data_IF_417999384515
#
_entry.id   IF_417999384515
#
_cell.length_a   1.000
_cell.length_b   1.000
_cell.length_c   1.000
_cell.angle_alpha   90.00
_cell.angle_beta   90.00
_cell.angle_gamma   90.00
#
_symmetry.space_group_name_H-M   'P 1'
#
loop_
_entity.id
_entity.type
_entity.pdbx_description
1 polymer ?
#
# COMPACT_ATOMS: atom_id res chain seq x y z
N UNK A 1 39.74 -30.39 14.75
CA UNK A 1 39.39 -29.72 13.70
C UNK A 1 38.63 -30.13 12.90
N UNK A 2 37.33 -29.88 13.16
CA UNK A 2 35.95 -30.12 13.05
C UNK A 2 35.39 -30.62 11.62
N UNK A 3 35.21 -31.38 11.22
CA UNK A 3 35.31 -32.05 9.79
C UNK A 3 33.86 -31.66 9.30
N UNK A 4 33.76 -30.21 9.10
CA UNK A 4 32.80 -29.40 8.19
C UNK A 4 32.95 -30.19 7.00
N UNK A 5 31.56 -31.05 6.51
CA UNK A 5 31.50 -31.96 5.92
C UNK A 5 31.43 -31.37 4.29
N UNK A 6 31.93 -31.55 3.22
CA UNK A 6 32.35 -31.17 1.98
C UNK A 6 31.03 -30.28 1.83
N UNK A 7 30.66 -29.34 1.05
CA UNK A 7 30.53 -28.49 0.88
C UNK A 7 29.61 -29.09 -0.69
N UNK A 8 30.15 -30.39 -0.87
CA UNK A 8 29.00 -31.17 -2.02
C UNK A 8 27.94 -32.32 -0.99
N UNK A 9 28.48 -32.29 0.30
CA UNK A 9 27.26 -32.97 0.99
C UNK A 9 25.74 -31.83 1.73
N UNK A 10 25.73 -31.07 1.09
CA UNK A 10 24.66 -30.47 1.41
C UNK A 10 23.47 -30.45 0.81
N UNK A 11 22.13 -30.32 0.91
CA UNK A 11 20.78 -30.98 0.13
C UNK A 11 21.13 -29.12 -1.04
N UNK A 12 20.63 -29.26 -1.74
CA UNK A 12 20.38 -28.59 -2.80
C UNK A 12 20.06 -27.01 -2.47
N UNK A 13 18.63 -26.75 -2.17
CA UNK A 13 17.83 -26.26 -1.30
C UNK A 13 18.74 -25.12 -0.21
N UNK A 14 19.94 -25.96 0.26
CA UNK A 14 20.49 -25.09 1.42
C UNK A 14 21.53 -24.80 1.05
N UNK A 15 22.12 -24.50 -0.28
CA UNK A 15 23.49 -24.20 -0.48
C UNK A 15 23.38 -23.02 -0.63
N UNK A 16 24.63 -21.94 -0.33
CA UNK A 16 24.74 -20.86 -0.56
C UNK A 16 25.57 -20.59 -1.64
N UNK A 17 25.95 -19.14 -1.73
CA UNK A 17 26.69 -18.77 -2.56
C UNK A 17 28.01 -19.39 -2.19
N UNK A 18 28.39 -18.77 -0.88
CA UNK A 18 29.97 -19.38 -0.50
C UNK A 18 30.33 -20.35 -0.85
N UNK A 19 29.24 -21.61 -0.85
CA UNK A 19 29.02 -22.72 -0.85
C UNK A 19 29.75 -23.32 -2.47
N UNK A 20 29.24 -22.74 -3.16
CA UNK A 20 29.56 -22.76 -4.53
C UNK A 20 31.11 -22.35 -4.90
N UNK A 21 31.31 -21.51 -4.40
CA UNK A 21 32.66 -21.13 -4.63
C UNK A 21 33.41 -21.89 -3.79
N UNK A 22 33.45 -22.53 -3.01
CA UNK A 22 34.51 -23.62 -2.22
C UNK A 22 34.18 -25.05 -3.17
N UNK A 23 32.99 -25.45 -3.52
CA UNK A 23 33.17 -26.31 -4.72
C UNK A 23 33.58 -25.70 -5.54
N UNK A 24 34.13 -24.76 -6.46
CA UNK A 24 34.77 -24.36 -7.52
C UNK A 24 36.16 -24.28 -7.10
N UNK A 25 36.74 -24.29 -5.56
CA UNK A 25 37.72 -24.43 -5.29
C UNK A 25 38.41 -25.49 -5.19
N UNK A 26 37.64 -26.57 -4.80
CA UNK A 26 38.08 -28.19 -4.90
C UNK A 26 38.03 -28.69 -6.11
N UNK A 27 36.92 -28.20 -7.11
CA UNK A 27 37.12 -28.89 -8.45
C UNK A 27 38.38 -28.02 -9.15
N UNK A 28 38.83 -26.80 -9.01
CA UNK A 28 39.93 -26.53 -9.68
C UNK A 28 40.84 -27.41 -9.23
N UNK A 29 41.24 -27.55 -7.93
CA UNK A 29 42.40 -28.13 -7.35
C UNK A 29 42.13 -29.59 -8.15
N UNK A 30 41.40 -30.20 -8.70
CA UNK A 30 41.30 -31.77 -9.57
C UNK A 30 41.90 -31.68 -10.18
N UNK A 31 41.16 -30.27 -11.41
CA UNK A 31 41.64 -29.63 -12.47
C UNK A 31 43.44 -29.75 -12.57
N UNK A 32 43.88 -28.75 -11.71
CA UNK A 32 45.41 -28.56 -12.04
C UNK A 32 45.70 -30.24 -11.96
N UNK A 33 45.54 -30.98 -11.03
CA UNK A 33 46.24 -32.66 -11.33
C UNK A 33 46.12 -33.21 -12.11
N UNK A 34 44.78 -32.87 -13.14
CA UNK A 34 44.85 -33.85 -14.48
C UNK A 34 45.47 -32.86 -15.00
N UNK A 35 45.57 -31.26 -15.09
CA UNK A 35 46.47 -30.69 -16.13
C UNK A 35 48.21 -30.68 -16.22
N UNK A 36 48.69 -31.22 -14.81
CA UNK A 36 49.69 -31.40 -14.54
C UNK A 36 50.08 -33.10 -14.94
N UNK A 37 49.36 -33.72 -14.80
CA UNK A 37 49.77 -34.80 -15.46
C UNK A 37 49.39 -35.80 -16.96
N UNK A 38 48.27 -35.01 -18.04
CA UNK A 38 47.83 -35.10 -18.91
C UNK A 38 47.83 -34.04 -20.19
N UNK A 39 48.67 -32.40 -19.67
CA UNK A 39 48.45 -31.03 -20.39
C UNK A 39 47.05 -31.00 -20.15
N UNK A 40 47.38 -29.46 -21.16
CA UNK A 40 46.18 -28.12 -20.93
C UNK A 40 45.34 -28.85 -21.91
N UNK A 41 45.78 -28.99 -23.41
CA UNK A 41 44.69 -29.65 -24.08
C UNK A 41 43.66 -30.38 -23.96
N UNK A 42 43.63 -31.19 -23.27
CA UNK A 42 42.65 -32.30 -22.93
C UNK A 42 41.67 -31.73 -21.83
N UNK A 43 42.01 -30.44 -21.19
CA UNK A 43 41.15 -30.07 -19.65
C UNK A 43 40.29 -28.80 -20.13
N UNK A 44 40.99 -28.08 -20.97
CA UNK A 44 40.18 -26.65 -21.56
C UNK A 44 39.23 -26.77 -21.98
N UNK A 45 38.35 -27.57 -22.54
CA UNK A 45 37.54 -27.81 -23.31
C UNK A 45 36.05 -28.47 -22.23
N UNK A 46 37.09 -29.12 -21.06
CA UNK A 46 35.92 -29.45 -20.19
C UNK A 46 35.54 -28.13 -19.10
N UNK A 47 37.06 -27.57 -18.39
CA UNK A 47 36.99 -26.28 -17.63
C UNK A 47 35.80 -25.17 -18.26
N UNK A 48 35.85 -24.97 -19.14
CA UNK A 48 34.84 -24.15 -20.12
C UNK A 48 33.57 -24.26 -19.64
N UNK A 49 33.40 -25.67 -19.93
CA UNK A 49 31.93 -25.99 -19.31
C UNK A 49 31.78 -26.40 -18.02
N UNK A 50 32.67 -27.09 -17.19
CA UNK A 50 32.84 -26.96 -15.80
C UNK A 50 32.01 -25.12 -14.82
N UNK A 51 32.86 -24.69 -15.83
CA UNK A 51 32.70 -22.88 -15.25
C UNK A 51 31.59 -22.47 -15.45
N UNK A 52 30.83 -22.94 -16.83
CA UNK A 52 29.47 -22.36 -17.41
C UNK A 52 28.19 -23.24 -16.02
N UNK A 53 28.47 -24.06 -15.93
CA UNK A 53 27.56 -24.86 -14.63
C UNK A 53 27.77 -24.37 -13.80
N UNK A 54 28.66 -24.15 -12.87
CA UNK A 54 29.24 -23.26 -11.69
C UNK A 54 28.39 -22.24 -11.39
N UNK A 55 28.62 -21.25 -13.05
CA UNK A 55 27.91 -20.00 -12.95
C UNK A 55 26.28 -19.72 -12.96
N UNK A 56 26.03 -20.99 -13.55
CA UNK A 56 24.81 -21.66 -13.43
C UNK A 56 23.92 -21.71 -11.91
N UNK A 57 24.86 -22.47 -11.35
CA UNK A 57 24.46 -22.63 -10.19
C UNK A 57 24.50 -21.38 -9.07
N UNK A 58 25.49 -20.50 -9.23
CA UNK A 58 25.53 -19.52 -8.76
C UNK A 58 24.00 -18.50 -8.83
N UNK A 59 23.47 -18.34 -10.08
CA UNK A 59 22.87 -17.45 -9.83
C UNK A 59 21.17 -18.16 -10.03
N UNK A 60 21.21 -19.48 -9.63
CA UNK A 60 20.18 -20.46 -9.11
C UNK A 60 20.39 -20.69 -7.31
N UNK A 61 21.14 -20.37 -6.76
CA UNK A 61 21.49 -20.35 -5.67
C UNK A 61 21.47 -18.66 -4.86
N UNK A 62 21.56 -17.44 -5.90
CA UNK A 62 21.48 -16.31 -5.35
C UNK A 62 19.70 -16.33 -5.83
N UNK A 63 19.09 -16.67 -6.76
CA UNK A 63 17.77 -16.80 -6.70
C UNK A 63 17.16 -16.91 -5.30
N UNK A 64 17.03 -17.78 -5.11
CA UNK A 64 16.18 -19.25 -4.19
C UNK A 64 16.75 -18.15 -3.01
N UNK A 65 17.84 -18.19 -2.53
CA UNK A 65 18.04 -17.02 -1.45
C UNK A 65 17.86 -15.47 -1.44
N UNK A 66 17.24 -15.19 -2.22
CA UNK A 66 16.56 -13.76 -2.57
C UNK A 66 15.19 -14.00 -2.78
N UNK A 67 14.46 -14.90 -3.09
CA UNK A 67 13.12 -15.15 -3.10
C UNK A 67 12.41 -14.90 -2.16
N UNK A 68 11.80 -13.11 -2.44
CA UNK A 68 11.46 -12.54 -1.19
C UNK A 68 9.90 -12.97 -1.29
N UNK A 69 9.15 -13.12 -2.44
CA UNK A 69 8.06 -13.71 -2.44
C UNK A 69 7.41 -14.64 -1.06
N UNK A 70 8.53 -15.36 -1.22
CA UNK A 70 8.42 -16.71 -0.28
C UNK A 70 8.19 -16.19 1.20
N UNK A 71 9.40 -15.03 1.37
CA UNK A 71 9.30 -14.64 3.44
C UNK A 71 8.25 -13.75 3.28
N UNK A 72 7.60 -13.13 1.99
CA UNK A 72 6.57 -12.06 2.16
C UNK A 72 5.32 -13.02 2.48
N UNK A 73 5.07 -13.84 1.80
CA UNK A 73 3.66 -14.83 2.12
C UNK A 73 3.91 -15.60 3.39
N UNK A 74 5.54 -16.08 3.97
CA UNK A 74 5.19 -16.65 5.09
C UNK A 74 5.05 -15.43 6.17
N UNK A 75 5.20 -13.99 5.92
CA UNK A 75 4.90 -13.45 6.96
C UNK A 75 3.80 -12.85 7.18
N UNK A 76 3.17 -12.72 5.72
CA UNK A 76 1.18 -12.91 5.55
C UNK A 76 0.60 -14.15 6.13
N UNK A 77 1.01 -15.01 6.27
CA UNK A 77 1.02 -16.10 6.66
C UNK A 77 0.77 -16.37 8.19
N UNK A 78 1.42 -15.72 9.23
CA UNK A 78 2.07 -15.67 10.55
C UNK A 78 1.05 -14.04 11.25
N UNK A 79 0.69 -13.05 9.81
CA UNK A 79 -0.19 -11.82 10.39
C UNK A 79 -1.57 -12.48 10.26
N UNK A 80 -1.91 -13.61 9.65
CA UNK A 80 -3.28 -13.99 9.29
C UNK A 80 -3.71 -14.60 10.48
N UNK A 81 -2.67 -15.90 10.80
CA UNK A 81 -3.05 -16.86 12.18
C UNK A 81 -3.04 -15.62 13.46
N UNK A 82 -1.83 -14.48 13.50
CA UNK A 82 -2.28 -13.82 14.65
C UNK A 82 -3.46 -12.71 14.23
N UNK A 83 -4.09 -12.59 13.34
CA UNK A 83 -5.46 -11.69 13.08
C UNK A 83 -6.50 -12.54 13.59
N UNK A 84 -5.99 -14.29 13.01
CA UNK A 84 -7.28 -14.96 13.31
C UNK A 84 -7.16 -15.47 15.09
N UNK A 85 -6.26 -15.66 15.82
CA UNK A 85 -6.12 -15.79 16.94
C UNK A 85 -6.89 -14.64 17.57
N UNK A 86 -6.67 -13.46 17.74
CA UNK A 86 -7.26 -12.12 18.45
C UNK A 86 -8.63 -11.72 18.26
N UNK A 87 -9.45 -12.57 16.54
CA UNK A 87 -10.61 -12.42 16.80
C UNK A 87 -10.96 -13.37 17.78
N UNK A 88 -10.52 -14.84 17.53
CA UNK A 88 -11.17 -15.84 18.18
C UNK A 88 -10.73 -15.72 19.69
N UNK A 89 -9.80 -14.84 20.42
CA UNK A 89 -9.96 -14.36 21.96
C UNK A 89 -10.97 -13.30 21.98
N UNK A 90 -11.53 -12.44 20.85
CA UNK A 90 -12.35 -11.50 21.32
C UNK A 90 -13.61 -12.14 20.75
N UNK A 91 -14.13 -12.82 20.40
CA UNK A 91 -15.22 -14.10 20.40
C UNK A 91 -15.39 -14.83 21.70
N UNK A 92 -14.13 -15.36 22.44
CA UNK A 92 -14.35 -15.77 23.07
C UNK A 92 -14.66 -14.93 24.70
N UNK A 93 -14.17 -13.71 25.03
CA UNK A 93 -14.29 -12.36 25.85
C UNK A 93 -16.11 -11.80 25.65
N UNK A 94 -16.61 -11.77 24.43
CA UNK A 94 -17.52 -11.27 24.24
C UNK A 94 -18.87 -12.65 24.17
N UNK A 95 -18.22 -13.77 24.22
CA UNK A 95 -19.27 -14.83 24.87
C UNK A 95 -19.51 -14.97 26.16
N UNK A 96 -18.61 -14.68 27.07
CA UNK A 96 -18.38 -14.74 28.19
C UNK A 96 -19.27 -13.15 28.68
N UNK A 97 -19.01 -12.47 27.98
CA UNK A 97 -19.67 -10.98 28.66
C UNK A 97 -21.24 -10.95 28.43
N UNK A 98 -21.40 -11.94 26.99
CA UNK A 98 -22.79 -12.22 27.23
C UNK A 98 -23.57 -13.50 27.92
N UNK A 99 -22.72 -14.22 28.15
CA UNK A 99 -23.17 -15.41 29.35
C UNK A 99 -23.15 -14.40 30.83
N UNK A 100 -22.41 -13.24 31.28
CA UNK A 100 -22.42 -12.64 32.30
C UNK A 100 -23.87 -12.00 32.62
N UNK A 101 -24.46 -11.12 31.01
CA UNK A 101 -25.40 -10.39 31.40
C UNK A 101 -26.76 -11.76 31.61
N UNK A 102 -26.71 -12.51 30.54
CA UNK A 102 -27.74 -13.91 30.98
C UNK A 102 -27.64 -13.75 32.07
N UNK A 103 -26.95 -14.07 33.14
CA UNK A 103 -27.53 -14.77 34.35
C UNK A 103 -27.66 -13.56 34.90
N UNK A 104 -26.97 -12.47 34.66
CA UNK A 104 -27.43 -10.87 36.08
C UNK A 104 -28.92 -10.83 35.22
N UNK A 105 -29.38 -11.05 34.45
CA UNK A 105 -30.88 -10.73 33.42
C UNK A 105 -32.03 -11.94 34.05
N UNK A 106 -31.33 -13.18 34.53
CA UNK A 106 -32.46 -14.12 35.27
C UNK A 106 -32.28 -13.76 36.35
N UNK A 107 -31.13 -13.56 36.92
CA UNK A 107 -31.53 -12.84 38.51
C UNK A 107 -32.75 -11.76 38.67
N UNK A 108 -32.08 -10.71 37.85
CA UNK A 108 -33.41 -9.86 37.98
C UNK A 108 -34.87 -10.38 37.59
N UNK A 109 -34.96 -11.59 36.58
CA UNK A 109 -36.10 -11.75 36.13
C UNK A 109 -36.75 -12.73 37.43
N UNK A 110 -35.97 -12.95 38.21
CA UNK A 110 -36.34 -14.01 39.35
C UNK A 110 -36.74 -12.95 40.29
N UNK A 111 -35.61 -11.91 40.76
CA UNK A 111 -36.49 -11.30 41.75
C UNK A 111 -37.81 -10.58 41.70
N UNK A 112 -37.90 -10.07 40.68
CA UNK A 112 -39.30 -9.70 40.27
C UNK A 112 -40.42 -10.28 40.34
N UNK A 113 -40.43 -11.77 39.58
CA UNK A 113 -41.61 -12.95 39.87
C UNK A 113 -41.23 -13.19 41.63
N UNK A 114 -40.10 -13.35 42.13
CA UNK A 114 -40.31 -13.09 43.74
C UNK A 114 -41.59 -12.38 44.28
N UNK A 115 -41.18 -10.70 44.11
CA UNK A 115 -41.90 -9.59 44.28
C UNK A 115 -43.06 -10.01 44.17
N UNK A 116 -43.71 -10.22 42.70
CA UNK A 116 -44.92 -10.16 41.85
C UNK A 116 -45.51 -11.26 42.67
N UNK A 117 -44.78 -12.55 43.47
CA UNK A 117 -45.32 -13.80 43.74
C UNK A 117 -45.64 -13.18 45.45
N UNK A 118 -45.28 -12.29 46.12
CA UNK A 118 -45.16 -11.44 47.43
C UNK A 118 -46.36 -10.95 47.03
N UNK A 119 -46.47 -9.89 46.48
CA UNK A 119 -47.33 -9.00 46.15
C UNK A 119 -48.49 -9.36 45.84
N UNK A 120 -48.80 -10.92 45.30
CA UNK A 120 -50.01 -11.68 44.96
C UNK A 120 -50.31 -12.21 46.19
N UNK A 121 -49.28 -12.69 47.58
CA UNK A 121 -49.91 -13.43 48.72
C UNK A 121 -50.29 -12.02 49.33
N UNK A 122 -50.15 -11.12 49.56
CA UNK A 122 -50.18 -9.92 50.47
C UNK A 122 -51.61 -8.92 50.10
N UNK A 123 -51.64 -8.95 48.32
CA UNK A 123 -53.43 -9.14 48.01
C UNK A 123 -54.45 -9.67 48.47
N UNK A 124 -54.04 -10.81 48.38
CA UNK A 124 -54.58 -12.26 48.72
C UNK A 124 -55.65 -11.88 50.24
N UNK A 125 -54.43 -11.82 50.67
CA UNK A 125 -54.20 -11.85 52.34
C UNK A 125 -55.46 -10.15 52.81
N UNK A 126 -55.02 -9.22 52.00
CA UNK A 126 -55.81 -8.10 52.44
C UNK A 126 -57.16 -7.79 51.93
N UNK A 127 -57.66 -8.41 50.95
CA UNK A 127 -58.89 -8.89 50.34
C UNK A 127 -59.51 -9.67 51.09
N UNK A 128 -58.85 -11.09 51.73
CA UNK A 128 -59.86 -11.58 52.94
C UNK A 128 -60.06 -11.10 54.41
N UNK A 129 -59.02 -10.02 54.43
CA UNK A 129 -59.16 -8.91 55.66
C UNK A 129 -60.59 -7.87 55.40
N UNK A 130 -60.43 -7.49 54.40
CA UNK A 130 -61.42 -6.47 54.09
C UNK A 130 -62.70 -7.07 54.05
N UNK A 131 -62.87 -8.27 53.69
CA UNK A 131 -64.02 -9.31 53.22
C UNK A 131 -64.56 -9.84 54.76
N UNK A 132 -63.79 -9.90 55.67
CA UNK A 132 -64.05 -10.08 57.37
C UNK A 132 -64.19 -9.04 57.84
N UNK A 133 -63.85 -8.00 57.25
CA UNK A 133 -64.73 -6.18 58.14
C UNK A 133 -65.57 -5.98 57.38
N UNK A 134 -66.37 -6.19 56.57
CA UNK A 134 -67.77 -6.26 56.04
C UNK A 134 -69.18 -6.18 56.79
N UNK A 135 -68.54 -6.86 57.83
CA UNK A 135 -69.88 -6.77 58.91
C UNK A 135 -70.66 -5.77 59.89
N UNK A 136 -71.75 -5.36 59.72
CA UNK A 136 -72.20 -4.29 60.47
C UNK A 136 -72.51 -3.78 61.66
N UNK A 137 -71.82 -3.35 62.51
CA UNK A 137 -72.07 -2.46 63.85
C UNK A 137 -71.54 -1.15 63.76
N UNK A 138 -72.32 -0.61 64.49
CA UNK A 138 -72.22 0.87 64.72
C UNK A 138 -71.06 1.82 65.34
N UNK A 139 -71.29 2.70 65.34
CA UNK A 139 -70.82 3.69 66.19
C UNK A 139 -69.70 4.09 66.78
N UNK A 140 -69.01 5.25 66.87
CA UNK A 140 -68.72 6.23 67.60
C UNK A 140 -68.21 7.46 67.45
N UNK A 141 -68.89 8.25 67.40
CA UNK A 141 -68.90 10.20 67.18
C UNK A 141 -67.49 10.80 68.24
N UNK A 142 -66.71 11.54 66.76
CA UNK A 142 -66.17 12.67 67.61
C UNK A 142 -64.96 12.48 68.64
N UNK A 143 -64.31 12.99 68.49
CA UNK A 143 -62.87 13.34 69.24
C UNK A 143 -61.79 12.88 68.62
N UNK A 144 -60.88 14.01 67.94
CA UNK A 144 -59.59 14.30 67.46
C UNK A 144 -58.97 15.43 66.59
N UNK A 145 -59.34 16.62 67.26
CA UNK A 145 -58.24 17.76 66.64
C UNK A 145 -56.59 17.24 66.59
N UNK A 146 -56.46 15.93 66.01
CA UNK A 146 -54.75 15.06 66.55
C UNK A 146 -55.08 14.40 65.26
N UNK A 147 -54.00 14.67 64.72
CA UNK A 147 -53.85 13.25 63.34
C UNK A 147 -54.51 12.31 63.58
N UNK A 148 -54.88 11.65 63.89
CA UNK A 148 -55.61 9.72 63.27
C UNK A 148 -54.37 9.13 63.09
N UNK A 149 -54.66 7.88 64.24
CA UNK A 149 -53.40 7.17 64.47
C UNK A 149 -53.30 6.39 62.89
N UNK A 150 -54.04 6.69 61.80
CA UNK A 150 -53.93 6.18 60.23
C UNK A 150 -53.54 6.96 59.86
N UNK A 151 -53.39 8.10 59.93
CA UNK A 151 -53.33 9.30 59.14
C UNK A 151 -51.59 9.73 59.61
N UNK A 152 -50.66 8.99 60.83
CA UNK A 152 -49.46 9.42 61.49
C UNK A 152 -49.11 7.83 60.89
N UNK A 153 -49.78 6.95 60.84
CA UNK A 153 -48.91 5.99 59.88
C UNK A 153 -49.00 5.96 58.31
N UNK A 154 -49.51 6.51 57.58
CA UNK A 154 -49.35 7.25 56.00
C UNK A 154 -48.47 8.19 55.86
N UNK A 155 -48.44 9.07 57.02
CA UNK A 155 -47.20 9.84 57.03
C UNK A 155 -45.53 9.59 57.19
N UNK A 156 -45.39 8.52 57.97
CA UNK A 156 -44.07 7.52 58.42
C UNK A 156 -43.65 6.67 57.12
N UNK A 157 -45.04 6.21 56.28
CA UNK A 157 -44.60 5.69 55.11
C UNK A 157 -43.99 6.47 53.83
N UNK A 158 -45.03 7.91 53.92
CA UNK A 158 -44.70 8.50 52.96
C UNK A 158 -43.07 9.42 53.26
N UNK A 159 -42.66 9.39 54.42
CA UNK A 159 -41.18 9.78 55.13
C UNK A 159 -40.19 8.76 54.71
N UNK A 160 -40.84 7.45 55.12
CA UNK A 160 -39.91 6.78 54.43
C UNK A 160 -39.38 6.65 52.74
N UNK A 161 -40.71 7.04 52.60
CA UNK A 161 -40.44 6.76 50.49
C UNK A 161 -39.76 7.97 50.11
N UNK A 162 -39.57 9.10 50.72
CA UNK A 162 -39.31 10.33 50.96
C UNK A 162 -37.74 10.07 51.02
N UNK A 163 -37.44 9.74 51.89
CA UNK A 163 -35.77 9.23 52.35
C UNK A 163 -35.39 8.51 51.73
N UNK A 164 -36.28 7.27 50.65
CA UNK A 164 -35.31 6.65 49.94
C UNK A 164 -34.96 7.29 48.57
N UNK A 165 -36.14 7.61 48.55
CA UNK A 165 -36.49 8.66 46.79
C UNK A 165 -34.83 9.80 47.04
N UNK A 166 -34.71 10.39 47.93
CA UNK A 166 -33.81 11.30 48.72
C UNK A 166 -32.15 10.37 48.05
N UNK A 167 -32.11 9.27 48.86
CA UNK A 167 -31.03 8.18 48.51
C UNK A 167 -30.65 7.42 47.03
N UNK A 168 -31.89 7.65 46.69
CA UNK A 168 -31.62 6.65 45.03
C UNK A 168 -31.11 8.24 44.42
N UNK A 169 -31.72 9.56 44.47
CA UNK A 169 -31.11 10.59 44.11
C UNK A 169 -29.33 10.55 44.36
N UNK A 170 -29.52 10.30 45.00
CA UNK A 170 -28.03 10.42 45.55
C UNK A 170 -26.64 9.58 44.66
N UNK A 171 -27.47 8.53 44.79
CA UNK A 171 -26.90 7.30 44.34
C UNK A 171 -27.00 7.63 42.90
N UNK A 172 -27.74 8.10 42.33
CA UNK A 172 -27.99 8.34 40.48
C UNK A 172 -27.14 9.31 40.42
N UNK A 173 -27.01 10.74 41.28
CA UNK A 173 -26.37 11.55 41.00
C UNK A 173 -24.43 11.73 41.07
N UNK A 174 -24.48 10.54 41.73
CA UNK A 174 -22.91 9.89 41.98
C UNK A 174 -23.10 8.96 40.45
N UNK A 175 -23.84 8.41 40.04
CA UNK A 175 -23.08 7.66 39.07
C UNK A 175 -23.36 8.52 37.88
N UNK A 176 -24.07 9.52 38.03
CA UNK A 176 -24.04 10.19 36.89
C UNK A 176 -22.59 11.37 36.64
N UNK A 177 -21.61 11.34 37.81
CA UNK A 177 -21.11 12.37 37.85
C UNK A 177 -19.38 11.38 37.25
N UNK A 178 -19.79 10.24 37.65
CA UNK A 178 -18.80 8.83 37.24
C UNK A 178 -18.66 9.01 35.83
N UNK A 179 -20.11 8.97 34.88
CA UNK A 179 -20.65 8.67 33.63
C UNK A 179 -19.82 10.06 33.17
N UNK A 180 -19.99 10.94 33.46
CA UNK A 180 -19.74 12.09 32.87
C UNK A 180 -17.75 12.39 33.61
N UNK A 181 -17.38 11.97 34.29
CA UNK A 181 -15.82 12.06 34.14
C UNK A 181 -15.52 10.91 33.24
N UNK A 182 -15.78 9.97 32.89
CA UNK A 182 -15.57 9.07 31.91
C UNK A 182 -15.64 9.34 30.46
N UNK A 183 -17.15 10.01 30.30
CA UNK A 183 -17.11 11.19 29.00
C UNK A 183 -16.21 12.06 28.13
N UNK A 184 -15.47 12.63 29.71
CA UNK A 184 -14.81 14.16 29.58
C UNK A 184 -13.42 13.25 29.48
N UNK A 185 -13.10 11.93 30.17
CA UNK A 185 -11.34 11.40 29.81
C UNK A 185 -11.61 10.92 28.27
N UNK A 186 -12.68 10.54 27.86
CA UNK A 186 -12.92 9.84 26.17
C UNK A 186 -13.06 11.25 25.24
N UNK A 187 -13.71 12.06 25.26
CA UNK A 187 -13.40 13.29 24.05
C UNK A 187 -12.20 13.70 24.72
N UNK A 188 -11.37 13.70 25.42
CA UNK A 188 -9.88 13.87 25.72
C UNK A 188 -9.28 12.84 24.53
N UNK A 189 -8.90 11.88 24.68
CA UNK A 189 -8.52 10.67 23.56
C UNK A 189 -8.93 10.74 22.56
N UNK A 190 -10.37 10.93 21.89
CA UNK A 190 -11.09 11.36 21.09
C UNK A 190 -10.33 13.13 20.30
N UNK A 191 -9.83 13.64 20.80
CA UNK A 191 -9.49 14.53 20.39
C UNK A 191 -7.58 14.57 20.16
N UNK A 192 -7.01 14.08 21.12
CA UNK A 192 -5.71 13.24 20.97
C UNK A 192 -5.37 12.77 19.75
N UNK A 193 -6.69 11.26 19.25
CA UNK A 193 -6.35 11.02 18.25
C UNK A 193 -6.32 11.63 16.60
N UNK A 194 -7.40 12.60 16.83
CA UNK A 194 -7.89 13.42 16.12
C UNK A 194 -6.59 13.95 15.72
N UNK A 195 -5.96 15.07 16.52
CA UNK A 195 -4.72 14.93 16.21
C UNK A 195 -3.76 14.48 15.75
N UNK A 196 -2.95 13.54 16.22
CA UNK A 196 -2.36 12.80 15.58
C UNK A 196 -3.08 12.53 14.20
N UNK A 197 -4.16 11.66 13.85
CA UNK A 197 -4.42 11.49 12.40
C UNK A 197 -4.12 13.23 11.47
N UNK A 198 -4.49 14.26 12.02
CA UNK A 198 -4.29 15.27 11.09
C UNK A 198 -2.63 15.38 10.40
N UNK A 199 -1.98 14.83 11.71
CA UNK A 199 -0.40 15.54 11.71
C UNK A 199 -0.09 14.39 10.68
N UNK A 200 -0.43 12.67 10.78
CA UNK A 200 0.03 11.49 10.21
C UNK A 200 -0.70 11.88 8.01
N UNK A 201 -1.52 12.60 8.38
CA UNK A 201 -2.27 13.03 7.30
C UNK A 201 -1.18 13.96 6.35
N UNK A 202 -0.87 15.14 7.45
CA UNK A 202 0.26 15.85 6.88
C UNK A 202 1.54 15.26 5.85
N UNK A 203 1.87 14.30 7.22
CA UNK A 203 3.34 13.41 6.84
C UNK A 203 3.32 12.80 5.49
N UNK A 204 2.21 11.96 5.81
CA UNK A 204 1.71 11.47 4.19
C UNK A 204 1.53 12.45 2.91
N UNK A 205 0.74 13.17 3.05
CA UNK A 205 1.28 14.13 1.75
C UNK A 205 2.39 15.01 1.48
N UNK A 206 3.38 15.35 2.31
CA UNK A 206 4.53 15.07 2.66
C UNK A 206 5.82 14.29 1.80
N UNK A 207 5.28 12.95 2.08
CA UNK A 207 6.31 11.93 1.79
C UNK A 207 5.56 11.49 0.17
N UNK A 208 4.20 11.85 -0.14
CA UNK A 208 4.08 11.59 -1.38
C UNK A 208 4.54 12.70 -2.20
N UNK A 209 4.41 14.00 -1.83
CA UNK A 209 4.95 15.61 -2.66
C UNK A 209 6.48 14.93 -3.15
N UNK A 210 7.42 14.55 -1.75
CA UNK A 210 8.58 14.01 -2.08
C UNK A 210 8.97 12.73 -2.84
N UNK A 211 8.06 11.80 -2.99
CA UNK A 211 7.84 10.57 -4.03
C UNK A 211 7.86 11.18 -5.39
N UNK A 212 7.18 12.09 -5.64
CA UNK A 212 6.51 12.61 -7.13
C UNK A 212 7.46 13.63 -7.00
N UNK A 213 8.62 14.14 -6.59
CA UNK A 213 9.66 14.86 -7.47
C UNK A 213 10.45 14.05 -7.39
N UNK A 214 10.95 13.25 -6.65
CA UNK A 214 12.07 11.80 -7.12
C UNK A 214 11.88 11.20 -8.23
N UNK A 215 10.62 10.75 -8.69
CA UNK A 215 9.78 10.41 -9.73
C UNK A 215 10.65 10.93 -11.01
N UNK A 216 9.55 12.57 -10.95
CA UNK A 216 10.12 13.45 -12.06
C UNK A 216 11.92 14.04 -11.97
N UNK A 217 12.53 13.81 -11.07
CA UNK A 217 14.14 13.75 -11.12
C UNK A 217 14.31 12.70 -11.96
N UNK A 218 13.92 11.29 -11.57
CA UNK A 218 14.19 10.26 -12.26
C UNK A 218 14.34 10.07 -13.69
N UNK A 219 12.91 10.44 -14.20
CA UNK A 219 12.61 10.64 -15.49
C UNK A 219 13.30 11.86 -16.25
N UNK A 220 13.65 12.51 -15.77
CA UNK A 220 14.72 14.08 -16.21
C UNK A 220 16.11 13.51 -16.53
N UNK A 221 16.61 12.67 -15.62
CA UNK A 221 17.50 12.31 -15.65
C UNK A 221 17.78 11.36 -16.98
N UNK A 222 16.64 9.93 -16.90
CA UNK A 222 16.60 9.08 -17.96
C UNK A 222 16.69 10.07 -19.16
N UNK A 223 15.63 10.94 -19.53
CA UNK A 223 15.63 11.85 -20.76
C UNK A 223 17.19 12.44 -21.27
N UNK A 224 18.04 12.77 -20.39
CA UNK A 224 19.11 13.31 -20.17
C UNK A 224 20.75 12.12 -21.03
N UNK A 225 19.88 11.10 -20.27
CA UNK A 225 20.72 9.71 -20.68
C UNK A 225 20.78 9.58 -21.80
N UNK A 226 19.01 9.11 -22.22
CA UNK A 226 18.99 8.96 -23.44
C UNK A 226 19.46 9.86 -24.61
N UNK A 227 19.21 11.02 -24.54
CA UNK A 227 19.75 11.85 -25.46
C UNK A 227 20.91 12.22 -25.84
N UNK A 228 22.04 12.09 -24.71
CA UNK A 228 23.11 11.78 -24.83
C UNK A 228 23.89 10.64 -25.49
N UNK A 229 23.11 9.09 -25.14
CA UNK A 229 23.20 8.11 -25.97
C UNK A 229 23.12 8.46 -27.00
N UNK A 230 21.71 9.22 -27.80
CA UNK A 230 21.31 9.68 -29.53
C UNK A 230 22.73 10.68 -29.92
N UNK A 231 23.24 11.29 -29.54
CA UNK A 231 24.41 12.07 -29.85
C UNK A 231 26.03 11.71 -29.89
N UNK A 232 26.03 10.30 -29.03
CA UNK A 232 27.09 9.66 -28.98
C UNK A 232 27.02 8.82 -29.98
N UNK A 233 25.82 8.11 -30.74
CA UNK A 233 25.33 7.55 -31.96
C UNK A 233 25.60 7.93 -33.25
N UNK A 234 25.30 9.36 -32.94
CA UNK A 234 25.09 10.21 -34.54
C UNK A 234 26.64 10.54 -34.57
N UNK A 235 27.77 10.73 -33.64
CA UNK A 235 29.24 11.26 -33.64
C UNK A 235 29.42 9.83 -34.11
N UNK A 236 29.12 8.63 -33.92
CA UNK A 236 30.07 7.27 -34.14
C UNK A 236 29.63 6.98 -35.50
N UNK A 237 28.25 7.38 -36.30
CA UNK A 237 27.96 7.33 -37.45
C UNK A 237 29.10 8.67 -38.25
N UNK A 238 29.17 9.60 -37.78
CA UNK A 238 29.96 10.56 -38.55
C UNK A 238 31.14 10.08 -38.45
N UNK A 239 31.76 9.79 -37.42
CA UNK A 239 33.12 8.70 -37.77
C UNK A 239 33.69 8.01 -38.30
N UNK A 240 32.52 6.93 -38.64
CA UNK A 240 32.42 6.04 -39.65
C UNK A 240 32.41 7.02 -41.08
N UNK A 241 31.07 7.31 -41.23
CA UNK A 241 31.55 7.87 -42.50
C UNK A 241 32.94 8.90 -42.83
N UNK A 242 33.80 9.73 -41.85
CA UNK A 242 34.82 10.14 -42.19
C UNK A 242 35.95 8.81 -42.48
N UNK A 243 35.98 8.14 -41.63
CA UNK A 243 36.91 7.06 -42.14
C UNK A 243 36.52 6.71 -43.45
N UNK A 244 34.93 6.29 -43.69
CA UNK A 244 34.96 5.63 -45.24
C UNK A 244 35.70 6.32 -46.50
N UNK A 245 34.92 7.89 -46.25
CA UNK A 245 35.35 9.12 -46.99
C UNK A 245 36.91 9.21 -47.18
N UNK A 246 37.95 8.93 -46.32
CA UNK A 246 39.44 8.98 -45.89
C UNK A 246 39.68 7.51 -46.53
N UNK A 247 39.11 6.52 -46.51
CA UNK A 247 39.71 5.56 -47.06
C UNK A 247 39.69 5.26 -48.59
N UNK A 248 38.42 6.20 -49.04
CA UNK A 248 38.35 6.46 -50.69
C UNK A 248 39.24 7.18 -51.08
N UNK A 249 39.63 8.61 -50.32
CA UNK A 249 40.65 9.46 -50.67
C UNK A 249 41.97 8.81 -50.80
N UNK A 250 42.51 7.63 -50.03
CA UNK A 250 43.66 7.26 -49.74
C UNK A 250 43.56 5.96 -51.08
N UNK A 251 42.37 5.61 -51.81
CA UNK A 251 42.38 5.01 -52.80
C UNK A 251 43.05 5.53 -53.89
N UNK A 252 42.11 6.82 -53.85
CA UNK A 252 42.43 7.37 -55.28
C UNK A 252 43.37 7.65 -55.73
N UNK A 253 44.02 8.46 -54.08
CA UNK A 253 45.89 8.73 -53.93
C UNK A 253 46.66 7.53 -54.90
N UNK A 254 46.33 6.29 -54.16
CA UNK A 254 46.85 5.17 -55.06
C UNK A 254 47.02 5.40 -56.18
N UNK A 255 45.56 5.09 -56.64
CA UNK A 255 45.77 5.25 -58.05
C UNK A 255 46.06 6.13 -59.35
N UNK A 256 46.26 7.36 -58.68
CA UNK A 256 46.75 8.65 -59.14
C UNK A 256 47.93 8.53 -59.21
N UNK A 257 49.11 7.66 -58.09
CA UNK A 257 50.10 7.65 -57.97
C UNK A 257 50.33 6.53 -58.71
N UNK A 258 50.01 5.35 -59.63
CA UNK A 258 50.22 4.60 -60.40
C UNK A 258 50.37 5.10 -62.09
N UNK A 259 49.52 6.13 -62.03
CA UNK A 259 49.38 6.88 -63.21
C UNK A 259 50.23 8.08 -62.60
N UNK A 260 51.57 7.96 -63.64
CA UNK A 260 52.99 8.61 -63.44
C UNK A 260 52.39 10.04 -65.42
N UNK A 261 52.76 10.96 -65.73
CA UNK A 261 52.03 11.59 -66.60
C UNK A 261 53.25 11.34 -67.50
N UNK A 262 52.97 11.30 -69.20
CA UNK A 262 53.65 11.62 -70.25
C UNK A 262 53.63 13.45 -70.01
N UNK A 263 54.55 14.11 -70.35
CA UNK A 263 54.43 15.63 -70.56
C UNK A 263 53.81 15.94 -71.58
N UNK A 264 52.93 16.94 -71.69
CA UNK A 264 52.57 17.60 -72.37
C UNK A 264 51.22 18.95 -72.24
N UNK A 265 51.86 20.00 -72.15
CA UNK A 265 50.82 20.94 -72.52
C UNK A 265 49.87 21.69 -71.32
N UNK A 266 50.13 22.39 -70.66
CA UNK A 266 49.35 23.69 -69.50
C UNK A 266 48.53 24.31 -70.72
N UNK A 267 47.49 24.21 -69.90
CA UNK A 267 46.20 25.06 -70.14
C UNK A 267 45.97 25.27 -68.89
N UNK A 268 46.01 26.28 -68.41
CA UNK A 268 45.46 27.51 -67.26
C UNK A 268 43.69 27.42 -67.29
N UNK A 269 43.31 26.49 -66.91
CA UNK A 269 41.16 27.02 -67.18
C UNK A 269 40.76 27.00 -65.97
N UNK A 270 40.31 28.69 -65.56
CA UNK A 270 40.18 29.25 -64.75
C UNK A 270 38.65 28.61 -64.16
N UNK A 271 38.25 28.52 -62.86
CA UNK A 271 37.17 28.15 -62.41
C UNK A 271 35.62 27.66 -63.00
N UNK A 272 34.96 26.64 -62.73
CA UNK A 272 33.43 26.61 -62.40
C UNK A 272 33.36 25.62 -61.98
N UNK A 273 32.21 25.08 -60.31
CA UNK A 273 31.40 24.13 -60.31
C UNK A 273 32.18 23.48 -59.47
N UNK A 274 32.26 23.84 -57.86
CA UNK A 274 31.31 22.84 -56.98
C UNK A 274 29.98 23.82 -56.79
N UNK A 275 28.92 22.78 -56.91
CA UNK A 275 27.94 22.62 -56.56
C UNK A 275 27.81 22.34 -55.31
N UNK A 276 27.58 23.67 -54.35
CA UNK A 276 27.08 23.55 -53.09
C UNK A 276 26.25 23.33 -52.92
N UNK A 277 25.23 22.48 -53.16
CA UNK A 277 23.73 22.44 -52.62
C UNK A 277 23.78 22.26 -51.10
N UNK A 278 23.80 23.68 -50.49
CA UNK A 278 23.34 24.13 -49.75
C UNK A 278 21.71 23.82 -49.28
N UNK A 279 21.81 22.83 -48.83
CA UNK A 279 20.18 22.34 -48.46
C UNK A 279 20.44 22.94 -46.52
N UNK A 280 20.03 24.23 -46.40
CA UNK A 280 19.32 24.41 -45.06
C UNK A 280 17.88 23.77 -45.55
N UNK A 281 17.42 22.98 -44.03
CA UNK A 281 16.21 22.91 -43.52
C UNK A 281 15.73 23.99 -43.01
N UNK A 282 15.04 24.98 -43.93
CA UNK A 282 14.16 25.75 -43.47
C UNK A 282 12.47 24.84 -43.41
N UNK A 283 12.40 24.47 -42.38
CA UNK A 283 10.75 23.72 -42.31
C UNK A 283 10.63 23.36 -40.66
N UNK A 284 10.23 24.74 -40.04
CA UNK A 284 9.72 24.77 -38.78
C UNK A 284 8.13 24.67 -39.30
N UNK A 285 8.01 23.41 -39.56
CA UNK A 285 6.34 22.87 -40.02
C UNK A 285 6.37 21.76 -38.34
N UNK A 286 5.08 22.61 -37.50
CA UNK A 286 4.45 21.94 -36.52
C UNK A 286 4.15 20.80 -37.28
N UNK A 287 4.85 19.78 -36.60
CA UNK A 287 4.02 18.40 -36.55
C UNK A 287 3.45 18.24 -35.10
N UNK A 288 2.10 18.46 -35.29
CA UNK A 288 1.34 18.22 -34.01
C UNK A 288 0.91 16.68 -33.95
N UNK A 289 1.79 15.93 -33.17
CA UNK A 289 1.41 14.44 -32.79
C UNK A 289 0.64 14.25 -31.63
N UNK A 290 -0.47 14.02 -31.44
CA UNK A 290 -1.36 14.18 -30.13
C UNK A 290 -0.40 13.22 -29.29
N UNK A 291 -0.30 14.15 -28.35
CA UNK A 291 -0.50 13.92 -26.78
C UNK A 291 -1.39 13.35 -26.29
N UNK A 292 -1.73 12.14 -25.91
CA UNK A 292 -2.98 11.57 -25.32
C UNK A 292 -3.22 12.26 -24.14
N UNK A 293 -2.68 13.45 -23.67
CA UNK A 293 -2.97 14.14 -22.65
C UNK A 293 -3.31 15.62 -22.44
N UNK A 294 -4.15 15.98 -23.95
CA UNK A 294 -4.43 16.99 -24.06
C UNK A 294 -5.98 16.89 -23.35
N UNK A 295 -6.84 16.20 -23.43
CA UNK A 295 -8.05 15.87 -22.58
C UNK A 295 -8.59 16.11 -21.49
N UNK A 296 -8.00 17.21 -20.69
CA UNK A 296 -9.01 17.29 -19.24
C UNK A 296 -8.51 18.16 -18.36
N UNK A 297 -8.45 19.52 -19.37
CA UNK A 297 -8.62 21.16 -18.96
C UNK A 297 -9.48 21.60 -19.47
N UNK A 298 -10.81 21.47 -19.54
CA UNK A 298 -12.20 22.11 -19.13
C UNK A 298 -13.02 22.08 -18.68
N UNK A 299 -13.33 22.29 -16.88
CA UNK A 299 -14.46 22.12 -16.04
C UNK A 299 -14.23 23.21 -15.20
N UNK A 300 -14.58 24.78 -16.05
CA UNK A 300 -14.33 25.98 -15.46
C UNK A 300 -15.62 25.93 -14.13
N UNK A 301 -16.41 24.81 -14.18
CA UNK A 301 -17.91 25.19 -13.33
C UNK A 301 -17.37 24.29 -11.89
N UNK A 302 -16.98 23.41 -12.10
CA UNK A 302 -16.56 22.40 -10.70
C UNK A 302 -15.79 23.73 -9.53
N UNK A 303 -14.89 24.69 -10.09
CA UNK A 303 -14.51 25.27 -9.23
C UNK A 303 -15.03 26.94 -8.72
N UNK A 304 -15.83 26.96 -9.34
CA UNK A 304 -17.06 27.90 -8.80
C UNK A 304 -18.04 27.42 -7.24
N UNK A 305 -17.88 26.07 -7.35
CA UNK A 305 -18.86 25.65 -6.01
C UNK A 305 -17.86 25.43 -4.57
N UNK A 306 -16.61 25.84 -4.92
CA UNK A 306 -15.95 25.22 -3.67
C UNK A 306 -15.69 26.46 -2.91
N UNK A 307 -15.92 27.57 -3.14
CA UNK A 307 -15.56 28.66 -2.28
C UNK A 307 -17.02 29.74 -2.25
N UNK A 308 -18.01 29.32 -1.63
CA UNK A 308 -18.62 30.16 -1.98
C UNK A 308 -18.90 30.35 0.07
N UNK A 309 -18.26 31.01 0.68
CA UNK A 309 -18.44 31.69 2.64
C UNK A 309 -19.39 32.78 2.09
N UNK A 310 -20.17 32.46 3.20
CA UNK A 310 -20.84 33.21 4.14
C UNK A 310 -21.91 34.42 3.43
N UNK A 311 -22.74 34.48 3.59
CA UNK A 311 -24.06 35.53 3.45
C UNK A 311 -24.71 35.67 4.06
N UNK A 312 -24.95 35.53 5.55
CA UNK A 312 -26.14 35.75 6.34
C UNK A 312 -27.09 36.32 5.62
N UNK A 313 -28.94 36.05 6.16
CA UNK A 313 -29.67 36.63 5.63
C UNK A 313 -30.19 38.14 5.84
N UNK A 314 -30.71 38.99 5.39
CA UNK A 314 -31.27 40.26 5.25
C UNK A 314 -32.33 40.19 6.47
N UNK A 315 -32.73 40.04 7.40
CA UNK A 315 -33.45 40.83 8.17
C UNK A 315 -34.60 41.71 7.85
N UNK A 316 -35.84 41.26 7.31
CA UNK A 316 -36.68 42.66 7.45
C UNK A 316 -38.31 42.04 7.43
N UNK A 317 -39.16 43.01 8.34
CA UNK A 317 -40.05 42.35 9.36
C UNK A 317 -41.44 41.65 8.89
N UNK A 318 -41.48 41.44 10.02
CA UNK A 318 -43.40 41.13 10.33
C UNK A 318 -43.85 42.33 10.45
N UNK A 319 -45.04 42.31 9.43
CA UNK A 319 -46.26 42.42 9.59
C UNK A 319 -47.76 41.35 9.86
N UNK A 320 -48.50 41.72 10.97
CA UNK A 320 -49.24 41.20 11.17
C UNK A 320 -50.55 41.47 10.71
N UNK A 321 -51.00 40.64 9.79
CA UNK A 321 -52.53 40.41 9.64
C UNK A 321 -52.89 38.97 10.04
N UNK A 322 -53.88 39.49 11.06
CA UNK A 322 -55.28 38.46 11.57
C UNK A 322 -56.16 38.43 10.77
N UNK A 323 -56.40 36.99 10.73
CA UNK A 323 -57.54 36.48 10.04
C UNK A 323 -57.96 35.17 10.46
N UNK A 324 -59.60 36.12 11.34
CA UNK A 324 -60.14 34.80 11.70
C UNK A 324 -61.21 33.72 10.77
N UNK A 325 -61.83 32.88 11.14
CA UNK A 325 -63.62 31.77 10.95
C UNK A 325 -63.25 31.17 9.64
N UNK A 326 -63.00 29.63 10.03
CA UNK A 326 -64.29 28.94 10.37
C UNK A 326 -64.72 27.97 9.04
N UNK A 327 -65.96 26.94 9.23
CA UNK A 327 -64.95 25.33 8.72
C UNK A 327 -65.70 25.38 7.40
N UNK A 328 -65.79 23.86 7.38
CA UNK A 328 -66.60 22.67 6.86
C UNK A 328 -65.67 22.02 5.22
N UNK A 329 -65.75 20.80 5.21
CA UNK A 329 -65.84 19.58 4.22
C UNK A 329 -64.75 19.92 3.21
N UNK A 330 -64.22 18.50 3.29
CA UNK A 330 -63.61 17.69 1.99
C UNK A 330 -62.26 18.35 1.97
N UNK A 331 -61.37 17.69 2.03
CA UNK A 331 -60.36 16.41 1.04
C UNK A 331 -59.90 14.94 1.94
N UNK A 332 -60.58 13.97 1.97
CA UNK A 332 -60.12 12.94 1.83
C UNK A 332 -58.97 12.01 1.11
N UNK A 333 -58.21 12.84 0.86
CA UNK A 333 -56.75 12.76 -0.53
C UNK A 333 -55.41 13.43 0.22
N UNK A 334 -55.59 13.47 1.50
CA UNK A 334 -54.15 13.90 2.22
C UNK A 334 -53.48 12.73 2.51
N UNK A 335 -54.26 11.39 2.88
CA UNK A 335 -53.76 10.36 3.86
C UNK A 335 -52.64 9.44 3.00
N UNK A 336 -52.49 10.15 1.61
CA UNK A 336 -51.22 9.64 1.26
C UNK A 336 -50.35 10.75 0.37
N UNK A 337 -50.15 11.99 0.93
CA UNK A 337 -48.93 12.41 1.20
C UNK A 337 -47.91 12.37 2.15
N UNK A 338 -47.09 11.88 1.47
CA UNK A 338 -45.95 11.74 2.78
C UNK A 338 -45.49 13.33 4.07
N UNK A 339 -46.27 13.74 4.74
CA UNK A 339 -45.82 14.43 5.76
C UNK A 339 -44.83 14.42 6.47
N UNK A 340 -43.31 14.83 6.14
CA UNK A 340 -42.08 14.48 6.61
C UNK A 340 -42.06 16.54 6.93
N UNK A 341 -41.59 16.44 8.53
CA UNK A 341 -41.40 17.17 9.67
C UNK A 341 -40.13 17.91 8.76
N UNK A 342 -40.07 19.41 8.89
CA UNK A 342 -37.98 19.81 8.39
C UNK A 342 -37.52 19.56 8.98
N UNK A 343 -37.54 19.02 10.17
CA UNK A 343 -35.96 17.90 10.81
C UNK A 343 -36.05 16.80 10.17
N UNK A 344 -37.34 16.18 10.03
CA UNK A 344 -36.91 14.52 9.07
C UNK A 344 -36.45 14.86 8.03
N UNK A 345 -37.08 16.16 7.06
CA UNK A 345 -36.12 16.31 5.90
C UNK A 345 -34.66 16.76 6.32
N UNK A 346 -33.94 17.36 6.62
CA UNK A 346 -32.95 17.33 7.09
C UNK A 346 -32.18 16.65 7.09
N UNK A 347 -32.80 15.71 7.93
CA UNK A 347 -31.74 14.35 8.21
C UNK A 347 -32.08 13.20 7.15
N UNK A 348 -32.81 13.23 6.54
CA UNK A 348 -32.74 12.50 5.60
C UNK A 348 -31.84 13.00 4.49
N UNK A 349 -31.93 14.40 4.18
CA UNK A 349 -30.97 15.18 3.59
C UNK A 349 -29.39 14.74 3.96
N UNK A 350 -29.14 14.70 5.09
CA UNK A 350 -27.45 14.45 5.89
C UNK A 350 -27.13 12.79 5.81
N UNK A 351 -27.83 12.27 6.06
CA UNK A 351 -28.32 10.81 5.65
C UNK A 351 -28.04 10.60 4.30
N UNK A 352 -28.77 11.56 3.05
CA UNK A 352 -28.15 11.80 1.91
C UNK A 352 -26.73 11.73 1.02
N UNK A 353 -26.72 12.89 1.79
CA UNK A 353 -25.22 13.77 1.92
C UNK A 353 -24.03 12.59 2.38
N UNK A 354 -24.06 11.86 3.58
CA UNK A 354 -23.23 11.12 3.95
C UNK A 354 -23.15 9.85 2.91
N UNK A 355 -24.33 9.47 2.80
CA UNK A 355 -24.45 8.06 1.52
C UNK A 355 -23.76 8.59 0.77
N UNK A 356 -23.72 9.46 0.05
CA UNK A 356 -23.49 10.30 -1.38
C UNK A 356 -21.85 9.99 -0.92
N UNK A 357 -21.30 10.08 0.48
CA UNK A 357 -19.62 10.25 0.53
C UNK A 357 -19.20 9.01 0.78
N UNK A 358 -19.83 7.82 1.23
CA UNK A 358 -19.85 6.47 1.14
C UNK A 358 -19.87 5.66 -0.16
N UNK A 359 -20.77 5.94 -0.94
CA UNK A 359 -20.73 5.47 -2.26
C UNK A 359 -19.93 6.42 -2.98
N UNK A 360 -19.30 7.19 -3.04
CA UNK A 360 -17.75 7.76 -3.79
C UNK A 360 -16.70 6.89 -3.37
N UNK A 361 -16.29 7.03 -2.37
CA UNK A 361 -15.30 6.28 -1.69
C UNK A 361 -15.65 4.87 -2.08
N UNK A 362 -16.35 4.16 -1.91
CA UNK A 362 -16.66 2.91 -2.43
C UNK A 362 -16.37 2.62 -3.82
N UNK A 363 -17.06 3.37 -4.67
CA UNK A 363 -16.51 3.70 -6.20
C UNK A 363 -15.07 4.09 -6.50
N UNK A 364 -14.50 4.42 -5.69
CA UNK A 364 -12.96 4.75 -5.81
C UNK A 364 -12.31 3.26 -5.41
N UNK A 365 -12.36 3.05 -4.07
CA UNK A 365 -12.21 1.51 -4.55
C UNK A 365 -12.34 0.20 -5.37
N UNK A 366 -14.07 0.22 -5.87
CA UNK A 366 -14.09 -0.52 -6.65
C UNK A 366 -13.35 0.11 -7.89
N UNK A 367 -12.94 1.17 -8.29
CA UNK A 367 -11.94 1.50 -9.15
C UNK A 367 -10.70 0.68 -8.94
N UNK A 368 -10.07 0.85 -7.88
CA UNK A 368 -9.11 0.61 -7.51
C UNK A 368 -9.14 -0.92 -8.01
N UNK A 369 -9.78 -1.52 -7.20
CA UNK A 369 -9.40 -3.35 -6.79
C UNK A 369 -10.32 -4.19 -8.60
N UNK A 370 -11.21 -3.32 -9.63
CA UNK A 370 -10.95 -3.22 -10.86
C UNK A 370 -9.85 -2.94 -11.63
N UNK A 371 -8.99 -1.86 -11.81
CA UNK A 371 -7.75 -1.70 -12.48
C UNK A 371 -6.72 -3.01 -11.49
N UNK A 372 -6.83 -2.84 -10.70
CA UNK A 372 -5.39 -3.70 -9.71
C UNK A 372 -5.63 -5.36 -10.09
N UNK A 373 -7.56 -6.31 -10.77
CA UNK A 373 -7.87 -7.08 -11.60
C UNK A 373 -7.55 -6.74 -12.68
N UNK A 374 -7.50 -5.74 -13.30
CA UNK A 374 -7.13 -5.40 -14.63
C UNK A 374 -5.52 -5.48 -15.09
N UNK A 375 -4.86 -4.95 -14.47
CA UNK A 375 -3.46 -5.32 -14.17
C UNK A 375 -2.93 -6.87 -13.58
N UNK A 376 -3.61 -7.66 -12.87
CA UNK A 376 -3.89 -8.96 -12.85
C UNK A 376 -3.82 -9.88 -13.77
N UNK A 377 -4.89 -9.80 -14.99
CA UNK A 377 -5.39 -9.98 -16.08
C UNK A 377 -4.19 -9.84 -17.05
N UNK A 378 -3.75 -8.47 -17.27
CA UNK A 378 -2.63 -7.73 -18.10
C UNK A 378 -1.07 -8.86 -17.88
N UNK A 379 -0.81 -8.66 -16.70
CA UNK A 379 -0.14 -9.28 -15.96
C UNK A 379 -0.02 -11.43 -16.19
N UNK A 380 -1.39 -11.71 -15.76
CA UNK A 380 -1.60 -12.79 -16.21
C UNK A 380 -2.09 -13.91 -17.28
N UNK A 381 -2.23 -13.12 -18.55
CA UNK A 381 -2.14 -13.33 -19.94
C UNK A 381 -0.76 -13.90 -20.89
N UNK A 382 0.59 -13.21 -20.29
CA UNK A 382 1.42 -13.70 -20.78
C UNK A 382 2.71 -14.50 -20.24
N UNK A 383 1.89 -15.64 -20.40
CA UNK A 383 2.22 -17.08 -20.41
C UNK A 383 3.27 -17.36 -21.30
N UNK A 384 4.13 -16.29 -22.36
CA UNK A 384 5.04 -17.15 -22.71
C UNK A 384 6.19 -15.87 -23.36
N UNK A 385 7.60 -15.83 -23.18
CA UNK A 385 8.05 -14.66 -23.59
C UNK A 385 8.30 -14.61 -25.35
N UNK A 386 8.18 -13.60 -26.00
CA UNK A 386 8.59 -14.19 -27.32
C UNK A 386 9.97 -13.97 -26.82
N UNK A 387 11.05 -14.57 -27.87
CA UNK A 387 12.30 -14.52 -27.93
C UNK A 387 12.97 -13.41 -29.05
N UNK A 388 13.06 -12.53 -27.67
CA UNK A 388 13.78 -11.05 -28.61
C UNK A 388 15.24 -10.97 -28.67
N UNK A 389 15.88 -11.68 -29.77
CA UNK A 389 17.26 -11.68 -29.39
C UNK A 389 17.78 -10.16 -29.48
N UNK A 390 18.21 -10.00 -28.39
CA UNK A 390 18.90 -8.59 -28.26
C UNK A 390 20.48 -8.64 -28.64
N UNK A 391 20.72 -7.36 -29.29
CA UNK A 391 22.18 -7.67 -29.83
C UNK A 391 23.17 -7.71 -29.08
N UNK A 392 23.99 -8.24 -29.05
CA UNK A 392 25.50 -8.40 -27.71
C UNK A 392 26.04 -6.91 -28.11
N UNK A 393 25.70 -6.19 -26.94
CA UNK A 393 27.36 -5.27 -26.76
C UNK A 393 26.95 -5.13 -24.83
N UNK A 394 26.85 -5.48 -24.29
CA UNK A 394 26.91 -4.86 -22.72
C UNK A 394 28.15 -5.83 -21.90
N UNK A 395 29.29 -5.18 -21.82
CA UNK A 395 30.29 -5.64 -21.32
C UNK A 395 29.89 -5.95 -19.64
N UNK A 396 29.35 -7.25 -19.29
CA UNK A 396 28.88 -7.53 -17.90
C UNK A 396 30.29 -7.47 -17.45
N UNK A 397 30.67 -6.74 -15.95
CA UNK A 397 31.46 -7.47 -15.04
C UNK A 397 32.06 -8.74 -15.23
N UNK A 398 33.21 -8.96 -15.62
CA UNK A 398 33.46 -10.57 -15.06
C UNK A 398 33.33 -11.04 -13.82
N UNK A 399 32.95 -11.89 -13.85
CA UNK A 399 32.26 -12.48 -12.82
C UNK A 399 33.47 -13.30 -12.16
N UNK A 400 33.52 -13.40 -10.68
CA UNK A 400 34.64 -13.21 -9.63
C UNK A 400 35.64 -15.03 -10.19
N UNK A 401 34.09 -15.72 -10.37
CA UNK A 401 34.87 -16.96 -11.09
C UNK A 401 35.42 -16.95 -12.42
N UNK A 402 34.74 -16.12 -13.69
CA UNK A 402 35.58 -15.99 -14.56
C UNK A 402 37.26 -15.73 -14.24
N UNK A 403 37.31 -14.23 -13.34
CA UNK A 403 38.42 -13.59 -12.86
C UNK A 403 39.48 -15.10 -12.54
N UNK A 404 38.68 -16.13 -11.84
CA UNK A 404 39.67 -16.98 -10.91
C UNK A 404 40.37 -17.53 -11.64
N UNK A 405 39.43 -17.95 -13.29
CA UNK A 405 39.74 -19.01 -14.31
C UNK A 405 40.48 -18.22 -15.29
N UNK A 406 40.35 -16.87 -16.21
CA UNK A 406 41.08 -16.11 -16.65
C UNK A 406 42.31 -16.15 -17.29
N UNK A 407 43.02 -16.33 -15.98
CA UNK A 407 44.61 -16.30 -15.82
C UNK A 407 44.83 -17.64 -16.79
N UNK A 408 44.28 -18.23 -17.14
CA UNK A 408 44.49 -20.18 -18.05
C UNK A 408 43.86 -19.53 -19.28
N UNK A 409 43.11 -18.95 -19.86
CA UNK A 409 42.59 -18.57 -21.25
C UNK A 409 43.16 -17.22 -21.86
N UNK A 410 44.30 -16.71 -21.23
CA UNK A 410 44.86 -16.11 -22.00
C UNK A 410 45.67 -16.35 -23.30
N UNK A 411 45.40 -16.23 -24.70
CA UNK A 411 45.61 -17.11 -25.81
C UNK A 411 47.18 -15.78 -26.22
N UNK A 412 48.23 -15.58 -26.16
CA UNK A 412 49.48 -14.95 -27.04
C UNK A 412 50.12 -14.09 -26.37
N UNK A 413 51.44 -14.74 -25.56
CA UNK A 413 52.41 -14.25 -25.29
C UNK A 413 53.37 -14.67 -26.21
N UNK A 414 54.80 -13.65 -26.60
CA UNK A 414 55.70 -14.37 -27.31
C UNK A 414 57.00 -15.63 -26.58
N UNK A 415 57.50 -16.06 -27.13
CA UNK A 415 58.45 -17.08 -26.76
C UNK A 415 59.58 -16.47 -25.82
N UNK A 416 59.46 -15.47 -24.70
CA UNK A 416 60.33 -15.77 -24.19
C UNK A 416 59.73 -15.19 -22.45
N UNK A 417 59.05 -15.67 -21.72
CA UNK A 417 59.24 -15.47 -20.39
C UNK A 417 58.37 -16.42 -20.03
N UNK A 418 59.07 -17.98 -20.08
CA UNK A 418 58.04 -19.31 -19.21
C UNK A 418 58.83 -18.93 -17.64
N UNK A 419 58.57 -18.11 -16.90
CA UNK A 419 58.58 -18.14 -15.58
C UNK A 419 57.06 -18.76 -15.06
N UNK A 420 57.13 -20.05 -14.73
CA UNK A 420 55.95 -21.14 -13.94
C UNK A 420 54.85 -20.74 -13.51
N UNK A 421 53.90 -20.88 -13.99
CA UNK A 421 52.12 -20.42 -13.63
C UNK A 421 52.43 -21.27 -12.17
N UNK A 422 53.62 -22.02 -11.69
CA UNK A 422 53.19 -22.71 -9.91
C UNK A 422 52.93 -21.85 -9.48
N UNK A 423 53.32 -20.49 -9.65
CA UNK A 423 53.75 -19.71 -8.36
C UNK A 423 52.48 -18.52 -7.52
N UNK A 424 52.19 -18.32 -9.04
CA UNK A 424 50.40 -17.55 -9.08
C UNK A 424 49.25 -18.15 -8.54
N UNK A 425 49.09 -19.46 -8.40
CA UNK A 425 47.86 -20.07 -8.22
C UNK A 425 47.86 -20.83 -6.67
N UNK A 426 49.39 -20.83 -6.35
CA UNK A 426 49.81 -21.08 -4.65
C UNK A 426 49.62 -19.70 -4.18
N UNK A 427 49.72 -18.64 -4.62
CA UNK A 427 49.66 -17.53 -3.88
C UNK A 427 48.40 -16.55 -3.57
N UNK A 428 47.50 -16.76 -4.54
CA UNK A 428 46.27 -16.45 -4.50
C UNK A 428 45.28 -17.76 -3.77
N UNK A 429 45.48 -19.08 -4.04
CA UNK A 429 44.77 -19.63 -2.85
C UNK A 429 45.29 -19.46 -1.64
N UNK A 430 46.71 -19.07 -0.89
CA UNK A 430 46.70 -18.76 0.12
C UNK A 430 46.83 -17.44 0.89
N UNK A 431 46.41 -16.81 -0.08
CA UNK A 431 46.50 -15.10 0.49
C UNK A 431 44.98 -14.52 0.64
N UNK A 432 43.73 -16.03 0.45
CA UNK A 432 42.23 -15.75 0.97
C UNK A 432 42.47 -16.58 2.51
N UNK A 433 43.25 -17.35 2.64
CA UNK A 433 43.59 -18.82 3.84
C UNK A 433 43.80 -17.33 5.29
N UNK A 434 44.05 -16.62 5.38
CA UNK A 434 44.48 -15.71 6.17
C UNK A 434 43.33 -14.42 6.30
#
# INVERSE_FOLDING_TARGET
MEDFGTPLDKNATELTVMDVYDIAAVMGQEFERIIDQFGCEASLRLMTKVVRVLEVLEVLVTRNNINPETEELRLELDRLRMERNDRLKKEQLHQKELELVEDVWRGEAQDLLSQITQLQVENKSIRKSLSLKDSPVTEELQRQEGVSESERQVMKKLKEVVDKQRDEIRDKDHELNLKNEDLEALQLQQHRLMKINLDLRHRISVVEAQGKAVIQQKAELEAMSHARQQELGALRQEVARLKEERQEWELDMKRSAEEEPSPSKAVMTVLTTVLAKSLVPASAASIVHNSFWAECRSDHEFLAQCFESEKSPPVLPLCDEEQEEEPDVLDQKESDRPHFTLEELRDVLKERNELKAQVFMLREELIYYKSEELENEIYGINLDPPLQSQPATAEQPDSGIKRLFSIFSGEKRQPEEVICGREIICTQIRLRRH
#
